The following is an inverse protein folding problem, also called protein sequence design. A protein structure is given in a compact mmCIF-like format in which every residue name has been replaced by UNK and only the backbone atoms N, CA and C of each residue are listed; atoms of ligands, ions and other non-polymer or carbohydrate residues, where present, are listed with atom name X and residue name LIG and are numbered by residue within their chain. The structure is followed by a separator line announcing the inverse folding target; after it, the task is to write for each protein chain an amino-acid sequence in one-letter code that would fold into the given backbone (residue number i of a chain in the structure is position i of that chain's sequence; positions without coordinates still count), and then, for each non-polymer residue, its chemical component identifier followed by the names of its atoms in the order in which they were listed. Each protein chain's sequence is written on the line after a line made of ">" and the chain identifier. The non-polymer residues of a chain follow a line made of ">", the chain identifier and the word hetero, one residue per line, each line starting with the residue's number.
data_IF_703011567764
#
_entry.id   IF_703011567764
#
_cell.length_a   1.000
_cell.length_b   1.000
_cell.length_c   1.000
_cell.angle_alpha   90.00
_cell.angle_beta   90.00
_cell.angle_gamma   90.00
#
_symmetry.space_group_name_H-M   'P 1'
#
loop_
_entity.id
_entity.type
_entity.pdbx_description
1 polymer ?
#
# COMPACT_ATOMS: atom_id res chain seq x y z
N UNK A 1 -6.70 21.95 7.84
CA UNK A 1 -6.45 21.40 8.26
C UNK A 1 -6.58 19.46 7.47
N UNK A 2 -5.32 19.17 7.64
CA UNK A 2 -5.10 17.90 7.42
C UNK A 2 -5.66 16.56 8.79
N UNK A 3 -6.43 15.82 8.22
CA UNK A 3 -6.70 14.62 9.38
C UNK A 3 -5.47 13.93 9.01
N UNK A 4 -4.68 13.78 8.49
CA UNK A 4 -3.81 12.48 8.82
C UNK A 4 -2.33 13.36 8.27
N UNK A 5 -1.68 12.42 8.54
CA UNK A 5 0.55 12.72 7.93
C UNK A 5 0.57 11.68 6.33
N UNK A 6 0.70 12.60 6.15
CA UNK A 6 1.22 11.53 5.02
C UNK A 6 2.78 11.92 4.54
N UNK A 7 3.36 10.76 4.66
CA UNK A 7 4.30 10.39 3.82
C UNK A 7 4.64 9.53 2.77
N UNK A 8 5.91 9.64 1.25
CA UNK A 8 6.37 9.67 0.39
C UNK A 8 7.49 9.39 0.10
N UNK A 9 7.63 7.98 -0.55
CA UNK A 9 8.85 7.87 -1.06
C UNK A 9 9.01 7.19 -2.37
N UNK A 10 10.60 7.76 -3.19
CA UNK A 10 10.55 7.34 -4.47
C UNK A 10 11.71 6.28 -4.43
N UNK A 11 11.28 4.79 -4.84
CA UNK A 11 12.74 4.16 -5.15
C UNK A 11 12.90 3.55 -6.58
N UNK A 12 13.73 3.20 -7.45
CA UNK A 12 13.59 2.45 -8.58
C UNK A 12 12.96 1.04 -8.54
N UNK A 13 12.33 1.25 -9.30
CA UNK A 13 11.57 -0.16 -9.94
C UNK A 13 12.16 -1.54 -10.32
N UNK A 14 12.60 -1.66 -9.22
CA UNK A 14 13.84 -2.75 -8.79
C UNK A 14 13.15 -3.58 -7.99
N UNK A 15 13.46 -5.12 -7.83
CA UNK A 15 12.92 -6.09 -6.79
C UNK A 15 13.86 -5.41 -5.64
N UNK A 16 15.07 -5.74 -5.44
CA UNK A 16 16.05 -5.67 -4.51
C UNK A 16 15.42 -4.03 -3.48
N UNK A 17 14.65 -3.48 -4.04
CA UNK A 17 13.83 -2.29 -3.25
C UNK A 17 12.23 -2.29 -2.47
N UNK A 18 12.14 -3.69 -2.58
CA UNK A 18 11.03 -4.10 -1.86
C UNK A 18 11.08 -4.50 -0.55
N UNK A 19 12.19 -4.45 0.06
CA UNK A 19 12.69 -4.99 1.47
C UNK A 19 12.65 -3.45 2.31
N UNK A 20 13.05 -1.98 1.46
CA UNK A 20 12.91 -0.79 1.92
C UNK A 20 11.67 -0.74 1.87
N UNK A 21 10.76 -0.65 1.48
CA UNK A 21 9.44 -0.10 1.71
C UNK A 21 8.69 -1.28 2.32
N UNK A 22 9.11 -2.46 2.70
CA UNK A 22 8.68 -3.52 4.01
C UNK A 22 9.05 -2.78 4.97
N UNK A 23 10.35 -2.46 5.23
CA UNK A 23 10.84 -1.92 6.63
C UNK A 23 10.02 -0.40 6.76
N UNK A 24 9.86 0.27 5.81
CA UNK A 24 9.17 1.53 6.09
C UNK A 24 7.58 1.39 6.34
N UNK A 25 7.18 0.71 5.79
CA UNK A 25 5.62 0.26 6.29
C UNK A 25 5.09 -0.32 7.55
N UNK A 26 6.58 -1.01 7.98
CA UNK A 26 6.75 -1.91 9.08
C UNK A 26 6.48 -0.77 10.39
N UNK A 27 7.33 0.18 10.49
CA UNK A 27 7.82 1.20 10.87
C UNK A 27 6.77 2.15 11.42
N UNK A 28 6.13 2.77 10.67
CA UNK A 28 4.80 3.29 10.33
C UNK A 28 4.05 2.87 10.68
N UNK A 29 3.12 1.70 10.46
CA UNK A 29 2.19 1.19 11.15
C UNK A 29 2.75 0.57 12.50
N UNK A 30 4.32 0.22 12.87
CA UNK A 30 4.44 0.15 14.21
C UNK A 30 3.52 1.69 15.16
N UNK A 31 3.88 2.62 14.72
CA UNK A 31 3.97 3.82 15.09
C UNK A 31 2.49 4.59 15.45
N UNK A 32 1.33 4.16 14.42
CA UNK A 32 -0.43 4.27 14.95
C UNK A 32 -0.49 3.07 16.01
N UNK A 33 0.43 1.98 16.35
CA UNK A 33 -0.24 1.39 17.06
C UNK A 33 -0.67 0.25 16.39
N UNK A 34 -0.53 -0.52 15.66
CA UNK A 34 -1.13 -1.83 14.59
C UNK A 34 -0.14 -3.36 15.83
N UNK A 35 -1.34 -4.55 15.77
CA UNK A 35 -0.16 -5.63 16.79
C UNK A 35 0.94 -5.94 15.60
N UNK A 36 1.42 -6.83 16.28
CA UNK A 36 2.46 -7.39 15.38
C UNK A 36 1.92 -8.19 13.89
N UNK A 37 0.42 -9.35 14.70
CA UNK A 37 0.29 -10.05 13.87
C UNK A 37 -0.23 -8.33 12.05
N UNK A 38 -1.27 -7.59 12.78
CA UNK A 38 -1.41 -6.60 11.08
C UNK A 38 -0.31 -6.33 10.72
N UNK A 39 0.45 -5.94 11.35
CA UNK A 39 2.06 -5.53 10.55
C UNK A 39 2.83 -6.10 9.75
N UNK A 40 2.92 -7.42 10.15
CA UNK A 40 3.20 -8.83 9.58
C UNK A 40 2.18 -9.08 8.09
N UNK A 41 1.02 -8.21 7.88
CA UNK A 41 -0.02 -8.57 7.34
C UNK A 41 0.34 -7.35 5.86
N UNK A 42 0.28 -6.28 6.66
CA UNK A 42 1.15 -4.82 5.99
C UNK A 42 2.14 -5.39 5.27
N UNK A 43 3.24 -5.71 6.14
CA UNK A 43 3.94 -6.04 5.07
C UNK A 43 4.11 -6.91 4.04
N UNK A 44 3.28 -7.95 4.03
CA UNK A 44 3.35 -8.90 3.05
C UNK A 44 2.23 -8.21 2.04
N UNK A 45 1.28 -7.87 1.94
CA UNK A 45 0.43 -6.82 1.36
C UNK A 45 0.95 -5.87 0.65
N UNK A 46 2.01 -4.70 1.67
CA UNK A 46 2.60 -3.91 0.07
C UNK A 46 3.93 -4.49 0.22
N UNK A 47 4.67 -5.30 0.04
CA UNK A 47 5.47 -6.37 -0.75
C UNK A 47 4.82 -7.04 -1.97
N UNK A 48 3.57 -7.51 -1.95
CA UNK A 48 3.25 -8.33 -3.26
C UNK A 48 2.44 -7.15 -3.83
N UNK A 49 1.90 -5.67 -3.49
CA UNK A 49 1.50 -4.74 -4.75
C UNK A 49 2.56 -4.00 -5.29
N UNK A 50 3.85 -3.76 -4.44
CA UNK A 50 5.24 -3.45 -5.24
C UNK A 50 5.92 -4.45 -6.08
N UNK A 51 6.11 -5.54 -5.98
CA UNK A 51 5.91 -6.76 -7.22
C UNK A 51 5.23 -6.62 -7.86
N UNK A 52 3.91 -6.75 -7.85
CA UNK A 52 3.41 -6.68 -9.28
C UNK A 52 3.63 -5.02 -10.18
N UNK A 53 3.74 -3.90 -9.30
CA UNK A 53 4.36 -2.68 -9.83
C UNK A 53 5.04 -2.72 -10.60
N UNK A 54 6.57 -3.18 -9.95
CA UNK A 54 7.83 -3.78 -10.34
C UNK A 54 7.29 -4.93 -11.72
N UNK A 55 6.90 -5.94 -11.45
CA UNK A 55 6.64 -6.49 -12.97
C UNK A 55 5.80 -5.89 -13.90
N UNK A 56 5.12 -5.28 -13.64
CA UNK A 56 4.43 -4.14 -14.69
C UNK A 56 5.28 -3.32 -15.43
N UNK A 57 6.46 -2.74 -14.60
CA UNK A 57 7.31 -1.57 -15.29
C UNK A 57 7.85 -2.38 -15.94
N UNK A 58 8.57 -3.65 -15.84
CA UNK A 58 9.60 -4.60 -16.48
C UNK A 58 9.24 -4.83 -17.50
N UNK A 59 7.93 -4.95 -17.91
CA UNK A 59 7.43 -5.10 -18.89
C UNK A 59 7.37 -4.30 -20.12
N UNK A 60 7.56 -3.05 -19.71
CA UNK A 60 7.32 -1.35 -20.44
C UNK A 60 8.80 -1.36 -20.71
N UNK A 61 9.52 -1.40 -19.62
CA UNK A 61 11.03 -0.94 -20.12
C UNK A 61 12.11 -0.94 -20.31
N UNK A 62 11.73 -1.89 -18.26
CA UNK A 62 12.76 -1.82 -17.63
C UNK A 62 13.13 -0.60 -16.59
N UNK A 63 12.26 0.33 -16.91
CA UNK A 63 13.05 1.39 -16.41
C UNK A 63 12.50 2.26 -15.93
N UNK A 64 12.33 2.65 -14.69
CA UNK A 64 11.43 3.74 -13.84
C UNK A 64 11.04 3.93 -12.51
N UNK A 65 10.22 4.42 -11.73
CA UNK A 65 10.18 4.68 -10.38
C UNK A 65 9.40 4.44 -9.61
N UNK A 66 8.72 3.49 -8.67
CA UNK A 66 7.72 2.99 -8.35
C UNK A 66 7.42 4.71 -6.52
N UNK A 67 6.48 5.16 -6.63
CA UNK A 67 5.98 6.31 -5.64
C UNK A 67 5.34 5.25 -4.67
N UNK A 68 5.26 5.88 -3.48
CA UNK A 68 4.22 4.42 -2.34
C UNK A 68 4.14 5.63 -1.49
N UNK A 69 2.59 5.97 -1.77
CA UNK A 69 2.24 7.11 -0.50
C UNK A 69 1.61 6.55 0.73
N UNK A 70 2.05 6.92 2.00
CA UNK A 70 1.52 6.31 3.04
C UNK A 70 1.01 7.52 3.96
N UNK A 71 -0.64 7.09 4.02
CA UNK A 71 -1.50 8.07 4.85
C UNK A 71 -1.70 7.54 6.13
N UNK A 72 -1.24 8.31 7.34
CA UNK A 72 -1.23 8.20 8.67
C UNK A 72 -2.63 8.73 9.18
N UNK A 73 -3.71 7.66 9.51
CA UNK A 73 -4.79 8.49 10.40
C UNK A 73 -4.57 7.97 11.98
N UNK A 74 -5.46 8.29 12.97
CA UNK A 74 -5.61 7.40 13.61
C UNK A 74 -5.89 6.33 14.21
N UNK A 75 -6.77 6.00 13.18
CA UNK A 75 -7.64 4.90 13.25
C UNK A 75 -7.44 3.73 12.23
N UNK A 76 -6.63 3.73 11.46
CA UNK A 76 -6.33 3.43 10.08
C UNK A 76 -5.06 3.97 8.96
N UNK A 77 -4.23 3.17 8.23
CA UNK A 77 -3.42 3.59 7.56
C UNK A 77 -3.52 3.09 6.39
N UNK A 78 -3.21 4.00 4.96
CA UNK A 78 -3.84 3.97 3.68
C UNK A 78 -2.32 4.13 3.06
N UNK A 79 -2.11 3.01 2.01
CA UNK A 79 -0.86 2.59 1.52
C UNK A 79 -1.33 2.89 -0.25
N UNK A 80 -0.74 3.81 -0.91
CA UNK A 80 -0.77 3.95 -2.43
C UNK A 80 0.70 3.80 -2.88
N UNK A 81 0.33 2.28 -4.18
CA UNK A 81 1.59 1.95 -4.78
C UNK A 81 1.33 2.56 -6.20
N UNK A 82 2.41 2.65 -6.85
CA UNK A 82 2.42 3.58 -8.35
C UNK A 82 2.96 3.26 -8.88
N UNK A 83 3.55 2.91 -10.29
CA UNK A 83 4.68 2.86 -11.26
C UNK A 83 4.88 4.30 -12.06
N UNK A 84 4.25 5.58 -11.31
CA UNK A 84 4.65 6.50 -12.01
C UNK A 84 5.98 7.46 -11.95
N UNK A 85 6.26 8.02 -12.84
CA UNK A 85 7.77 9.13 -12.69
C UNK A 85 7.48 10.20 -12.48
N UNK A 86 6.21 10.82 -11.90
CA UNK A 86 5.96 12.23 -11.65
C UNK A 86 5.60 11.88 -10.35
N UNK A 87 5.20 12.95 -9.59
CA UNK A 87 4.52 13.67 -7.92
C UNK A 87 2.62 13.17 -8.54
N UNK A 88 2.48 12.70 -7.49
CA UNK A 88 0.86 12.60 -7.52
C UNK A 88 -0.05 13.63 -6.42
N UNK A 89 -1.04 13.77 -6.76
CA UNK A 89 -1.68 14.09 -5.51
C UNK A 89 -2.57 12.75 -4.71
N UNK A 90 -2.28 12.20 -3.97
CA UNK A 90 -2.59 11.50 -3.09
C UNK A 90 -4.43 11.32 -2.71
N UNK A 91 -4.85 12.61 -2.57
CA UNK A 91 -6.49 12.82 -2.53
C UNK A 91 -6.63 12.96 -4.05
N UNK A 92 -6.80 13.32 -4.73
CA UNK A 92 -7.19 13.07 -6.25
C UNK A 92 -7.50 11.54 -6.84
N UNK A 93 -6.11 10.98 -6.64
CA UNK A 93 -6.32 9.30 -7.05
C UNK A 93 -7.38 8.75 -6.38
N UNK A 94 -7.43 8.95 -5.17
CA UNK A 94 -8.15 7.87 -4.49
C UNK A 94 -9.40 8.29 -4.61
N UNK A 95 -9.88 9.67 -4.93
CA UNK A 95 -11.29 9.60 -5.38
C UNK A 95 -11.82 8.89 -6.82
N UNK A 96 -10.50 9.01 -8.01
CA UNK A 96 -10.84 8.29 -9.03
C UNK A 96 -10.60 6.23 -8.82
N UNK A 97 -9.84 5.87 -8.20
CA UNK A 97 -9.98 4.76 -7.91
C UNK A 97 -11.49 4.13 -7.17
N UNK A 98 -11.83 2.95 -8.50
CA UNK A 98 -12.78 2.21 -7.86
C UNK A 98 -12.62 1.06 -7.12
N UNK A 99 -13.24 0.47 -6.39
CA UNK A 99 -13.22 -1.20 -5.76
C UNK A 99 -12.68 -2.39 -7.19
N UNK A 100 -11.42 -3.05 -6.21
CA UNK A 100 -11.37 -4.20 -7.58
C UNK A 100 -12.26 -5.22 -7.63
N UNK A 101 -12.54 -5.61 -9.20
CA UNK A 101 -13.58 -6.53 -9.45
C UNK A 101 -12.62 -7.64 -9.40
N UNK A 102 -12.94 -8.75 -9.12
CA UNK A 102 -12.23 -10.08 -9.47
C UNK A 102 -12.05 -10.79 -11.20
N UNK A 103 -13.24 -10.07 -11.93
CA UNK A 103 -13.35 -10.18 -13.29
C UNK A 103 -13.40 -9.22 -14.32
N UNK A 104 -12.62 -8.17 -13.92
CA UNK A 104 -11.70 -6.76 -14.83
C UNK A 104 -10.46 -8.14 -15.33
N UNK A 105 -10.65 -7.51 -16.43
CA UNK A 105 -9.20 -8.08 -16.29
C UNK A 105 -7.62 -7.44 -15.96
N UNK A 106 -7.26 -7.73 -15.16
CA UNK A 106 -5.77 -6.88 -15.01
C UNK A 106 -4.50 -7.14 -15.43
N UNK A 107 -4.61 -7.17 -16.85
CA UNK A 107 -3.29 -6.97 -17.77
C UNK A 107 -2.35 -6.29 -17.35
N UNK A 108 -1.26 -7.12 -16.86
CA UNK A 108 0.05 -6.54 -16.09
C UNK A 108 0.51 -6.78 -14.83
N UNK A 109 -0.53 -7.13 -14.18
CA UNK A 109 -0.49 -7.32 -12.49
C UNK A 109 -0.17 -8.68 -12.94
N UNK A 110 0.87 -9.39 -12.00
CA UNK A 110 0.97 -11.04 -11.44
C UNK A 110 0.13 -12.03 -12.06
N UNK A 111 1.03 -12.52 -12.51
CA UNK A 111 0.09 -13.77 -13.71
C UNK A 111 -0.38 -15.02 -11.81
N UNK A 112 -1.48 -15.28 -12.52
CA UNK A 112 -1.89 -16.12 -11.24
C UNK A 112 -3.31 -15.33 -10.44
N UNK A 113 -3.15 -14.19 -10.37
CA UNK A 113 -4.08 -13.62 -9.16
C UNK A 113 -3.80 -13.75 -7.55
N UNK A 114 -2.50 -14.64 -6.89
CA UNK A 114 -2.48 -14.92 -6.01
C UNK A 114 -1.84 -13.74 -5.12
N UNK A 115 -1.07 -13.22 -5.96
CA UNK A 115 -0.57 -11.92 -5.04
C UNK A 115 -1.74 -10.82 -4.55
N UNK A 116 -2.96 -10.08 -5.57
CA UNK A 116 -4.40 -9.79 -5.69
C UNK A 116 -4.91 -10.35 -4.22
N UNK A 117 -5.30 -11.82 -3.97
CA UNK A 117 -5.99 -12.69 -3.41
C UNK A 117 -4.78 -12.27 -2.17
N UNK A 118 -3.93 -12.08 -1.81
CA UNK A 118 -3.28 -12.23 -0.55
C UNK A 118 -3.47 -10.14 -0.10
N UNK A 119 -3.32 -9.48 -0.87
CA UNK A 119 -3.82 -7.84 -0.62
C UNK A 119 -5.30 -7.84 -0.10
N UNK A 120 -6.04 -8.80 -0.97
CA UNK A 120 -7.43 -9.02 -0.31
C UNK A 120 -7.59 -9.48 1.02
N UNK A 121 -7.45 -10.55 1.74
CA UNK A 121 -7.21 -11.12 2.44
C UNK A 121 -6.64 -10.72 3.79
N UNK A 122 -5.63 -9.87 3.51
CA UNK A 122 -5.05 -9.59 4.80
C UNK A 122 -5.42 -7.87 4.75
N UNK A 123 -5.79 -7.17 3.64
CA UNK A 123 -6.19 -5.75 3.84
C UNK A 123 -7.68 -5.77 3.96
N UNK A 124 -8.01 -4.54 4.92
CA UNK A 124 -9.68 -4.14 5.06
C UNK A 124 -9.67 -3.91 3.19
N UNK A 125 -9.54 -2.90 2.97
CA UNK A 125 -9.75 -2.35 1.21
C UNK A 125 -8.64 -2.46 0.38
N UNK A 126 -9.07 -2.75 -1.36
CA UNK A 126 -8.02 -3.01 -1.83
C UNK A 126 -8.83 -2.50 -2.89
N UNK A 127 -7.74 -1.56 -3.63
CA UNK A 127 -8.93 -0.73 -5.06
C UNK A 127 -7.33 -0.84 -5.80
N UNK A 128 -7.84 -1.06 -7.14
CA UNK A 128 -6.68 -0.84 -8.79
C UNK A 128 -6.84 -0.46 -9.58
N UNK A 129 -6.35 0.58 -10.20
CA UNK A 129 -6.50 1.22 -11.01
C UNK A 129 -5.34 1.07 -12.55
N UNK A 130 -5.35 0.09 -13.35
CA UNK A 130 -4.02 0.08 -14.02
C UNK A 130 -4.48 1.06 -15.58
N UNK A 131 -5.39 2.28 -15.60
CA UNK A 131 -4.70 3.32 -16.33
C UNK A 131 -3.75 3.99 -16.38
N UNK A 132 -3.50 3.89 -17.80
CA UNK A 132 -1.88 4.53 -17.63
C UNK A 132 -0.64 4.41 -16.43
N UNK A 133 -0.81 2.83 -16.29
CA UNK A 133 0.18 2.52 -15.19
C UNK A 133 -0.56 1.63 -14.12
N UNK A 134 -0.08 1.31 -13.66
CA UNK A 134 -0.80 0.65 -12.41
C UNK A 134 -0.68 1.66 -10.93
N UNK A 135 -1.55 1.08 -10.46
CA UNK A 135 -1.81 1.95 -8.84
C UNK A 135 -2.65 1.18 -8.34
N UNK A 136 -2.13 0.80 -6.96
CA UNK A 136 -2.99 -0.15 -6.04
C UNK A 136 -2.88 0.50 -4.78
N UNK A 137 -3.89 0.99 -4.19
CA UNK A 137 -4.50 1.55 -3.17
C UNK A 137 -4.98 0.36 -1.96
N UNK A 138 -4.73 0.52 -0.62
CA UNK A 138 -5.05 -0.87 0.12
C UNK A 138 -5.17 0.69 1.19
N UNK A 139 -6.14 0.02 2.48
CA UNK A 139 -6.73 0.56 3.77
C UNK A 139 -6.54 -0.63 4.36
N UNK A 140 -5.84 -0.64 5.78
CA UNK A 140 -6.07 -1.07 7.00
C UNK A 140 -6.58 -0.33 8.06
N UNK A 141 -7.40 -1.16 8.78
CA UNK A 141 -8.23 -0.50 10.37
C UNK A 141 -7.24 -1.15 11.32
N UNK A 142 -6.88 -0.30 11.94
CA UNK A 142 -6.61 -0.39 13.71
C UNK A 142 -7.44 -0.84 14.10
N UNK A 143 -7.99 -1.78 15.15
CA UNK A 143 -9.08 -2.33 15.45
C UNK A 143 -9.27 -1.94 16.98
N UNK A 144 -10.27 -1.68 17.21
CA UNK A 144 -10.94 -1.10 18.64
C UNK A 144 -9.62 -1.60 19.71
N UNK A 145 -9.60 -2.60 19.89
CA UNK A 145 -8.76 -2.94 21.08
C UNK A 145 -7.71 -2.48 21.42
N UNK A 146 -6.87 -2.73 19.78
CA UNK A 146 -5.55 -1.86 19.44
C UNK A 146 -5.73 -0.91 20.06
N UNK A 147 -6.90 -0.03 19.41
CA UNK A 147 -7.13 1.98 20.33
C UNK A 147 -6.41 1.67 22.09
N UNK A 148 -7.42 0.59 22.29
CA UNK A 148 -7.81 0.98 23.97
C UNK A 148 -6.45 0.34 24.81
N UNK A 149 -5.61 -0.47 24.51
CA UNK A 149 -4.36 -1.06 24.11
C UNK A 149 -3.51 -0.03 24.14
N UNK A 150 -3.39 1.27 23.23
CA UNK A 150 -2.39 1.83 23.04
C UNK A 150 -2.62 2.98 23.70
N UNK A 151 -3.58 3.52 24.00
CA UNK A 151 -4.11 4.61 25.45
C UNK A 151 -3.77 4.34 26.68
N UNK A 152 -3.58 2.57 27.21
CA UNK A 152 -3.49 2.43 28.20
C UNK A 152 -1.56 2.73 28.20
N UNK A 153 -1.19 2.14 27.30
CA UNK A 153 0.56 2.03 27.22
C UNK A 153 0.80 3.61 27.55
N UNK A 154 0.24 4.63 26.81
CA UNK A 154 0.22 6.05 27.26
C UNK A 154 0.68 6.86 28.48
N UNK A 155 -0.76 6.26 29.11
CA UNK A 155 -1.33 6.72 30.16
C UNK A 155 -0.58 5.80 31.55
N UNK A 156 0.36 4.91 31.25
CA UNK A 156 1.22 4.19 32.36
C UNK A 156 2.26 4.42 32.32
#
# INVERSE_FOLDING_TARGET
>A
MKEFDYIEIRVPAKPQFVSVIRLTVSGLASRIGFNYDDIEDLKIAASEAVTNVVHHAYKKDGEGEIVIGCALYDNKMELMIADYGNSFNFEEIKTKIGPYHPEENIAGLREGGLGLYLMETLMDEVMINNDGGVTVFMTKYVTREQVEKNVERITT
#
